data_IF_526948174523
#
_entry.id   IF_526948174523
#
_cell.length_a   1.000
_cell.length_b   1.000
_cell.length_c   1.000
_cell.angle_alpha   90.00
_cell.angle_beta   90.00
_cell.angle_gamma   90.00
#
_symmetry.space_group_name_H-M   'P 1'
#
loop_
_entity.id
_entity.type
_entity.pdbx_description
1 polymer ?
#
# COMPACT_ATOMS: atom_id res chain seq x y z
N UNK A 1 12.40 5.55 60.75
CA UNK A 1 11.83 3.69 60.12
C UNK A 1 11.99 4.31 58.72
N UNK A 2 12.14 3.53 57.82
CA UNK A 2 11.93 3.46 56.26
C UNK A 2 10.84 2.98 56.01
N UNK A 3 9.68 3.82 55.26
CA UNK A 3 8.64 3.12 54.44
C UNK A 3 9.34 3.18 52.81
N UNK A 4 10.46 1.95 53.00
CA UNK A 4 10.19 1.83 51.39
C UNK A 4 8.95 1.52 50.29
N UNK A 5 8.57 1.80 49.44
CA UNK A 5 7.80 1.94 48.67
C UNK A 5 8.51 0.63 48.06
N UNK A 6 7.04 -0.62 47.88
CA UNK A 6 7.80 -1.50 47.14
C UNK A 6 8.40 -1.49 45.73
N UNK A 7 9.11 -1.39 45.15
CA UNK A 7 9.85 -0.95 43.89
C UNK A 7 9.52 -2.13 43.25
N UNK A 8 8.73 -3.51 43.62
CA UNK A 8 8.54 -4.77 43.13
C UNK A 8 7.69 -4.70 41.48
N UNK A 9 8.06 -4.27 40.72
CA UNK A 9 7.36 -4.36 39.12
C UNK A 9 7.53 -5.92 39.09
N UNK A 10 6.46 -6.27 38.18
CA UNK A 10 6.96 -7.94 37.83
C UNK A 10 8.02 -8.26 37.01
N UNK A 11 7.96 -9.35 37.68
CA UNK A 11 9.46 -9.58 36.56
C UNK A 11 9.00 -9.92 35.07
N UNK A 12 7.50 -9.80 34.69
CA UNK A 12 7.07 -9.90 33.27
C UNK A 12 6.87 -8.63 32.48
N UNK A 13 6.86 -7.49 33.41
CA UNK A 13 6.70 -5.99 33.17
C UNK A 13 7.91 -5.19 32.84
N UNK A 14 9.22 -6.13 33.63
CA UNK A 14 10.63 -5.59 33.05
C UNK A 14 10.75 -6.18 31.92
N UNK A 15 10.24 -8.02 31.53
CA UNK A 15 10.38 -8.67 30.41
C UNK A 15 9.44 -7.78 29.21
N UNK A 16 8.72 -7.64 29.11
CA UNK A 16 7.51 -7.10 28.79
C UNK A 16 8.23 -5.33 28.11
N UNK A 17 8.59 -4.92 28.49
CA UNK A 17 9.73 -3.19 28.21
C UNK A 17 10.35 -3.66 27.85
N UNK A 18 11.27 -4.54 28.33
CA UNK A 18 13.08 -5.26 27.33
C UNK A 18 12.72 -5.40 26.24
N UNK A 19 11.63 -6.57 25.71
CA UNK A 19 11.54 -6.95 24.26
C UNK A 19 10.54 -6.35 23.59
N UNK A 20 10.03 -4.92 23.55
CA UNK A 20 9.06 -4.33 22.76
C UNK A 20 10.12 -3.14 22.27
N UNK A 21 11.72 -2.72 23.43
CA UNK A 21 12.69 -2.05 22.58
C UNK A 21 12.17 -0.66 22.78
N UNK A 22 11.19 -0.23 22.94
CA UNK A 22 10.32 0.87 23.12
C UNK A 22 10.98 1.87 22.82
N UNK A 23 12.14 1.60 23.85
CA UNK A 23 12.86 3.29 24.43
C UNK A 23 13.59 3.29 23.42
N UNK A 24 14.60 2.23 22.44
CA UNK A 24 15.56 2.27 21.30
C UNK A 24 14.73 2.70 20.10
N UNK A 25 13.24 2.32 19.79
CA UNK A 25 12.99 2.40 18.42
C UNK A 25 12.69 4.01 18.52
N UNK A 26 11.79 4.54 19.54
CA UNK A 26 11.21 5.70 19.31
C UNK A 26 12.46 6.74 19.77
N UNK A 27 12.99 7.26 19.30
CA UNK A 27 13.74 8.63 19.00
C UNK A 27 13.07 9.68 18.34
N UNK A 28 12.83 10.46 19.16
CA UNK A 28 11.75 11.81 18.79
C UNK A 28 12.71 12.66 17.99
N UNK A 29 12.50 13.50 17.17
CA UNK A 29 13.45 15.12 17.03
C UNK A 29 12.29 16.04 17.98
N UNK A 30 12.85 17.41 17.54
CA UNK A 30 12.58 18.18 18.71
C UNK A 30 11.29 18.64 17.85
N UNK A 31 10.74 18.15 17.47
CA UNK A 31 9.08 18.30 17.34
C UNK A 31 8.03 16.99 17.41
N UNK A 32 9.23 16.26 17.74
CA UNK A 32 7.77 14.69 18.26
C UNK A 32 7.83 13.77 16.70
N UNK A 33 8.15 13.70 15.86
CA UNK A 33 8.39 13.33 14.54
C UNK A 33 9.63 12.95 13.66
N UNK A 34 10.67 12.03 13.83
CA UNK A 34 11.08 11.53 12.72
C UNK A 34 10.95 11.07 11.02
N UNK A 35 10.03 10.11 11.24
CA UNK A 35 9.64 9.07 10.43
C UNK A 35 8.74 9.84 8.66
N UNK A 36 8.40 10.61 8.54
CA UNK A 36 7.82 10.63 7.33
C UNK A 36 9.13 11.78 6.59
N UNK A 37 10.13 12.41 7.41
CA UNK A 37 11.14 13.10 6.94
C UNK A 37 12.38 12.21 6.31
N UNK A 38 12.84 10.88 7.50
CA UNK A 38 13.84 10.06 6.75
C UNK A 38 13.02 9.02 5.55
N UNK A 39 11.86 8.67 5.78
CA UNK A 39 10.92 8.00 5.19
C UNK A 39 11.39 8.80 3.50
N UNK A 40 11.25 9.77 3.26
CA UNK A 40 11.19 10.78 1.93
C UNK A 40 12.52 10.92 1.78
N UNK A 41 13.55 10.95 2.23
CA UNK A 41 15.08 10.75 2.09
C UNK A 41 15.58 9.49 1.94
N UNK A 42 15.15 8.71 2.06
CA UNK A 42 16.00 7.50 1.78
C UNK A 42 14.28 6.69 0.59
N UNK A 43 13.53 7.57 0.56
CA UNK A 43 13.02 7.07 -1.26
C UNK A 43 14.00 7.94 -1.92
N UNK A 44 14.03 9.11 -1.79
CA UNK A 44 14.86 10.29 -3.09
C UNK A 44 16.21 9.25 -3.40
N UNK A 45 17.33 9.22 -2.23
CA UNK A 45 18.10 8.35 -2.40
C UNK A 45 18.63 6.87 -3.01
N UNK A 46 17.20 6.05 -2.81
CA UNK A 46 16.58 4.71 -4.04
C UNK A 46 16.33 5.18 -5.28
N UNK A 47 15.55 6.41 -5.39
CA UNK A 47 15.58 6.96 -7.07
C UNK A 47 16.55 7.20 -7.51
N UNK A 48 17.58 7.88 -6.90
CA UNK A 48 18.54 8.44 -7.60
C UNK A 48 19.48 7.41 -7.79
N UNK A 49 19.68 6.14 -6.63
CA UNK A 49 20.44 4.88 -6.81
C UNK A 49 19.78 4.49 -8.06
N UNK A 50 18.43 4.24 -8.52
CA UNK A 50 17.84 3.14 -9.70
C UNK A 50 18.39 4.25 -10.83
N UNK A 51 18.13 5.26 -10.68
CA UNK A 51 18.49 6.24 -12.24
C UNK A 51 20.00 6.35 -12.59
N UNK A 52 21.11 5.96 -11.59
CA UNK A 52 22.61 5.98 -11.84
C UNK A 52 22.80 4.41 -12.68
N UNK A 53 22.24 3.27 -11.92
CA UNK A 53 22.13 1.52 -11.87
C UNK A 53 21.40 1.38 -13.65
N UNK A 54 21.03 2.39 -14.45
CA UNK A 54 20.02 2.11 -15.22
C UNK A 54 21.32 1.87 -16.78
N UNK A 55 20.38 0.64 -17.33
CA UNK A 55 21.56 0.42 -18.01
C UNK A 55 21.48 1.25 -19.53
N UNK A 56 22.42 1.49 -20.13
CA UNK A 56 22.07 2.96 -21.28
C UNK A 56 22.00 2.32 -22.24
N UNK A 57 21.12 1.27 -22.72
CA UNK A 57 20.30 0.67 -23.79
C UNK A 57 19.53 -0.44 -23.58
N UNK A 58 17.80 0.08 -23.23
CA UNK A 58 17.10 -0.75 -22.70
C UNK A 58 16.29 -0.34 -23.65
N UNK A 59 15.35 -1.01 -24.28
CA UNK A 59 14.07 -0.74 -25.12
C UNK A 59 13.14 -0.96 -24.13
N UNK A 60 13.29 0.87 -23.89
CA UNK A 60 11.61 1.35 -22.57
C UNK A 60 10.48 0.74 -23.56
N UNK A 61 9.96 0.21 -22.45
CA UNK A 61 8.29 0.17 -23.10
C UNK A 61 7.64 1.81 -22.26
N UNK A 62 7.66 2.83 -23.31
CA UNK A 62 7.09 3.93 -23.03
C UNK A 62 5.60 3.93 -22.83
N UNK A 63 5.29 3.13 -23.69
CA UNK A 63 3.33 3.59 -23.84
C UNK A 63 3.01 1.87 -22.87
N UNK A 64 2.59 2.25 -21.80
CA UNK A 64 1.94 0.55 -21.08
C UNK A 64 0.67 0.69 -20.89
N UNK A 65 0.14 -0.50 -20.77
CA UNK A 65 -1.68 -0.23 -20.46
C UNK A 65 -1.19 -1.27 -19.64
N UNK A 66 -1.96 -1.13 -18.30
CA UNK A 66 -1.61 -1.88 -16.56
C UNK A 66 -3.27 -2.11 -16.55
N UNK A 67 -3.13 -2.92 -15.78
CA UNK A 67 -4.54 -3.61 -15.36
C UNK A 67 -3.92 -3.76 -13.86
N UNK A 68 -4.84 -3.36 -12.83
CA UNK A 68 -4.46 -3.42 -11.53
C UNK A 68 -5.77 -4.25 -10.98
N UNK A 69 -5.09 -5.55 -10.59
CA UNK A 69 -6.45 -6.20 -9.87
C UNK A 69 -6.34 -5.90 -8.44
N UNK A 70 -7.29 -5.54 -7.99
CA UNK A 70 -7.86 -5.68 -6.53
C UNK A 70 -8.64 -6.50 -5.97
N UNK A 71 -7.78 -7.18 -4.60
CA UNK A 71 -8.48 -7.94 -3.84
C UNK A 71 -9.85 -7.67 -3.09
N UNK A 72 -10.83 -7.77 -3.08
CA UNK A 72 -12.14 -7.35 -2.06
C UNK A 72 -12.39 -8.49 -1.66
N UNK A 73 -12.14 -9.84 -1.62
CA UNK A 73 -12.74 -11.19 -0.75
C UNK A 73 -12.75 -10.19 0.88
N UNK A 74 -13.13 -11.98 1.59
CA UNK A 74 -13.30 -11.57 2.75
C UNK A 74 -12.08 -11.12 4.00
N UNK A 75 -11.17 -11.90 2.87
CA UNK A 75 -10.07 -11.32 3.72
C UNK A 75 -9.10 -10.12 4.01
N UNK A 76 -10.04 -9.38 2.94
CA UNK A 76 -9.64 -8.05 3.02
C UNK A 76 -9.92 -6.79 3.74
N UNK A 77 -10.84 -7.27 5.03
CA UNK A 77 -11.75 -7.07 6.28
C UNK A 77 -10.56 -7.11 7.33
N UNK A 78 -9.70 -8.16 7.37
CA UNK A 78 -9.02 -8.19 8.26
C UNK A 78 -7.82 -6.87 8.67
N UNK A 79 -7.50 -7.13 10.38
CA UNK A 79 -7.44 -5.65 10.99
C UNK A 79 -5.47 -6.18 11.27
N UNK A 80 -4.48 -6.83 10.59
CA UNK A 80 -3.64 -7.07 10.42
C UNK A 80 -2.89 -5.48 10.62
N UNK A 81 -3.01 -4.99 9.57
CA UNK A 81 -2.80 -3.40 9.09
C UNK A 81 -4.34 -2.62 9.58
N UNK A 82 -3.49 -1.33 10.31
CA UNK A 82 -4.61 -0.48 10.96
C UNK A 82 -4.66 0.09 10.08
N UNK A 83 -6.18 1.23 9.53
CA UNK A 83 -7.54 0.41 10.06
C UNK A 83 -8.36 -1.39 9.72
N UNK A 84 -7.65 -1.68 8.39
CA UNK A 84 -8.08 -2.90 7.67
C UNK A 84 -7.34 -3.07 6.74
N UNK A 85 -7.08 -4.48 6.00
CA UNK A 85 -5.99 -4.36 4.80
C UNK A 85 -6.10 -3.74 3.64
N UNK A 86 -7.94 -4.12 3.13
CA UNK A 86 -8.39 -2.58 2.10
C UNK A 86 -8.50 -1.86 2.44
N UNK A 87 -8.50 -0.75 3.89
CA UNK A 87 -8.10 0.34 3.98
C UNK A 87 -6.48 1.08 3.50
N UNK A 88 -5.29 -0.03 3.79
CA UNK A 88 -4.17 -0.02 3.70
C UNK A 88 -3.63 0.24 2.16
N UNK A 89 -4.38 -1.03 1.88
CA UNK A 89 -4.02 -1.40 -0.02
C UNK A 89 -4.60 -0.21 -1.00
N UNK A 90 -5.77 0.52 -0.53
CA UNK A 90 -6.26 1.69 -1.13
C UNK A 90 -5.35 2.33 -1.09
N UNK A 91 -5.18 3.45 0.06
CA UNK A 91 -3.95 4.48 0.37
C UNK A 91 -2.94 4.48 -0.08
N UNK A 92 -2.28 3.23 -0.25
CA UNK A 92 -0.86 2.58 -0.69
C UNK A 92 -1.48 2.64 -2.37
N UNK A 93 -2.34 2.14 -3.11
CA UNK A 93 -2.86 2.66 -4.36
C UNK A 93 -2.66 3.73 -5.13
N UNK A 94 -3.96 4.55 -4.04
CA UNK A 94 -3.92 6.10 -4.22
C UNK A 94 -2.19 6.71 -4.67
N UNK A 95 -1.38 6.52 -4.07
CA UNK A 95 -0.10 6.91 -3.99
C UNK A 95 1.15 6.25 -4.70
N UNK A 96 0.87 5.22 -5.60
CA UNK A 96 1.11 4.30 -6.61
C UNK A 96 0.35 5.30 -7.96
N UNK A 97 -1.01 5.31 -7.71
CA UNK A 97 -1.49 5.79 -9.39
C UNK A 97 -1.16 7.57 -9.39
N UNK A 98 -0.61 8.30 -7.88
CA UNK A 98 -0.25 9.40 -8.54
C UNK A 98 1.53 9.18 -8.91
N UNK A 99 2.05 8.35 -8.29
CA UNK A 99 3.61 8.43 -8.79
C UNK A 99 3.74 7.53 -10.46
N UNK A 100 2.72 6.73 -10.56
CA UNK A 100 2.79 6.48 -11.92
C UNK A 100 2.74 7.17 -12.78
N UNK A 101 1.17 7.58 -12.97
CA UNK A 101 0.99 8.80 -14.01
C UNK A 101 2.25 9.63 -13.83
N UNK A 102 2.90 10.37 -13.09
CA UNK A 102 4.05 11.32 -12.95
C UNK A 102 5.00 10.66 -13.58
N UNK A 103 5.59 9.50 -13.32
CA UNK A 103 6.87 9.12 -14.25
C UNK A 103 6.30 8.49 -15.36
N UNK A 104 4.78 8.68 -16.11
CA UNK A 104 4.59 7.51 -17.29
C UNK A 104 3.18 8.19 -18.20
N UNK A 105 3.40 9.45 -18.05
CA UNK A 105 2.11 10.67 -18.77
C UNK A 105 1.78 9.75 -19.42
N UNK A 106 2.05 8.64 -20.59
CA UNK A 106 0.74 8.33 -21.89
C UNK A 106 0.49 7.25 -21.41
N UNK A 107 0.74 6.58 -20.39
CA UNK A 107 0.19 4.95 -20.01
C UNK A 107 -1.30 5.49 -19.47
N UNK A 108 -2.03 4.31 -19.21
CA UNK A 108 -2.91 4.15 -19.19
C UNK A 108 -3.02 3.05 -18.06
N UNK A 109 -3.92 2.89 -17.25
CA UNK A 109 -4.83 1.86 -16.07
C UNK A 109 -5.67 1.76 -16.49
N UNK A 110 -6.38 0.69 -15.82
CA UNK A 110 -7.69 -0.26 -15.58
C UNK A 110 -7.55 -0.84 -13.66
N UNK A 111 -8.84 -1.12 -13.27
CA UNK A 111 -8.84 -1.48 -12.45
C UNK A 111 -10.39 -2.13 -12.36
N UNK A 112 -9.29 -3.47 -11.89
CA UNK A 112 -10.89 -4.63 -11.38
C UNK A 112 -10.72 -5.04 -9.99
N UNK A 113 -11.56 -5.11 -9.45
CA UNK A 113 -11.98 -5.48 -7.85
C UNK A 113 -12.43 -7.26 -8.78
N UNK A 114 -11.54 -7.82 -7.35
CA UNK A 114 -12.07 -9.42 -7.17
C UNK A 114 -13.21 -9.39 -6.30
N UNK A 115 -14.32 -10.30 -6.19
CA UNK A 115 -14.93 -10.20 -4.63
C UNK A 115 -15.93 -11.36 -5.55
N UNK A 116 -16.65 -12.35 -4.57
CA UNK A 116 -17.46 -13.27 -4.28
C UNK A 116 -17.25 -14.13 -5.59
N UNK A 117 -15.99 -14.33 -6.12
CA UNK A 117 -15.57 -15.65 -6.78
C UNK A 117 -15.92 -14.86 -8.73
N UNK A 118 -15.92 -13.39 -8.64
CA UNK A 118 -16.14 -12.99 -9.47
C UNK A 118 -14.84 -11.72 -9.78
N UNK A 119 -15.22 -11.31 -11.22
CA UNK A 119 -13.92 -9.95 -11.71
C UNK A 119 -15.22 -9.05 -12.09
N UNK A 120 -14.84 -7.83 -11.32
CA UNK A 120 -16.07 -6.20 -11.57
C UNK A 120 -14.75 -5.30 -12.17
N UNK A 121 -14.99 -4.78 -13.57
CA UNK A 121 -14.61 -3.34 -13.65
C UNK A 121 -14.60 -2.29 -13.06
N UNK A 122 -14.20 -1.88 -12.04
CA UNK A 122 -13.98 -0.63 -11.59
C UNK A 122 -14.05 0.65 -12.26
N UNK A 123 -12.54 0.48 -13.37
CA UNK A 123 -12.29 1.64 -14.05
C UNK A 123 -12.11 1.07 -15.54
N UNK A 124 -12.05 1.56 -16.48
CA UNK A 124 -11.67 0.77 -17.81
C UNK A 124 -10.63 1.89 -17.55
N UNK A 125 -9.76 1.09 -18.73
CA UNK A 125 -8.39 2.05 -18.99
C UNK A 125 -8.04 2.85 -19.73
N UNK A 126 -7.94 3.81 -18.69
CA UNK A 126 -7.84 5.03 -18.82
C UNK A 126 -6.33 6.60 -18.60
N UNK A 127 -6.18 7.07 -18.86
CA UNK A 127 -4.92 8.01 -18.65
C UNK A 127 -5.42 9.22 -17.83
N UNK A 128 -6.80 8.37 -17.16
CA UNK A 128 -7.55 9.92 -16.26
C UNK A 128 -7.49 9.65 -14.88
N UNK A 129 -5.85 9.89 -14.38
CA UNK A 129 -5.49 10.10 -12.97
C UNK A 129 -6.76 9.48 -11.89
N UNK A 130 -7.68 11.19 -12.30
CA UNK A 130 -8.83 11.29 -11.45
C UNK A 130 -9.96 10.24 -10.92
N UNK A 131 -10.69 9.55 -12.55
CA UNK A 131 -11.42 8.74 -12.76
C UNK A 131 -10.85 7.50 -11.54
N UNK A 132 -9.68 7.39 -11.64
CA UNK A 132 -9.46 5.96 -10.69
C UNK A 132 -9.38 6.15 -9.28
N UNK A 133 -8.42 7.57 -8.99
CA UNK A 133 -8.81 7.78 -7.80
C UNK A 133 -10.26 7.97 -7.09
N UNK A 134 -11.16 8.78 -7.61
CA UNK A 134 -12.79 8.71 -7.14
C UNK A 134 -13.46 7.41 -7.14
N UNK A 135 -13.35 6.74 -8.11
CA UNK A 135 -13.70 5.51 -8.15
C UNK A 135 -13.07 4.49 -6.86
N UNK A 136 -11.61 4.71 -6.81
CA UNK A 136 -11.11 3.82 -5.36
C UNK A 136 -11.61 4.57 -4.41
N UNK A 137 -12.00 5.18 -4.13
CA UNK A 137 -12.15 6.12 -2.74
C UNK A 137 -13.93 5.52 -2.44
N UNK A 138 -14.60 4.73 -3.63
CA UNK A 138 -15.84 4.10 -3.25
C UNK A 138 -15.72 2.57 -2.99
N UNK A 139 -14.66 2.40 -2.64
CA UNK A 139 -13.89 1.23 -2.52
C UNK A 139 -13.67 0.71 -0.78
N UNK A 140 -14.89 0.46 0.28
CA UNK A 140 -14.75 -0.02 1.12
C UNK A 140 -14.66 -1.34 1.96
N UNK A 141 -14.62 -1.22 3.66
CA UNK A 141 -14.47 -2.74 3.93
C UNK A 141 -16.13 -3.20 3.20
N UNK A 142 -17.08 -2.97 3.48
CA UNK A 142 -18.68 -3.51 3.08
C UNK A 142 -18.54 -3.64 1.22
N UNK A 143 -17.39 -3.49 0.80
CA UNK A 143 -17.28 -4.12 -0.60
C UNK A 143 -16.50 -5.14 -0.56
N UNK A 144 -16.44 -5.55 0.53
CA UNK A 144 -15.04 -6.55 0.63
C UNK A 144 -16.12 -8.14 1.39
N UNK A 145 -16.70 -9.06 -0.09
CA UNK A 145 -16.94 -10.16 0.47
C UNK A 145 -16.56 -11.75 -0.31
N UNK A 146 -17.14 -12.54 0.01
CA UNK A 146 -16.61 -13.89 -0.57
C UNK A 146 -15.02 -13.91 -0.69
N UNK A 147 -15.00 -15.02 -1.83
CA UNK A 147 -13.60 -15.75 -2.22
C UNK A 147 -12.93 -15.05 -3.49
N UNK A 148 -11.37 -14.63 -3.58
CA UNK A 148 -10.83 -14.25 -4.91
C UNK A 148 -11.06 -14.97 -6.08
N UNK A 149 -11.02 -14.62 -7.24
CA UNK A 149 -11.14 -15.23 -8.47
C UNK A 149 -10.19 -14.31 -9.67
N UNK A 150 -8.69 -15.52 -9.57
CA UNK A 150 -7.49 -14.47 -10.52
C UNK A 150 -7.94 -15.08 -12.18
N UNK A 151 -8.49 -16.32 -11.97
CA UNK A 151 -9.03 -16.91 -13.52
C UNK A 151 -9.90 -15.84 -14.36
N UNK A 152 -11.21 -15.23 -13.43
CA UNK A 152 -12.19 -14.52 -14.16
C UNK A 152 -11.24 -12.73 -14.42
N UNK A 153 -10.60 -12.23 -13.26
CA UNK A 153 -9.99 -10.97 -13.62
C UNK A 153 -8.79 -11.25 -15.39
N UNK A 154 -8.21 -12.24 -14.97
CA UNK A 154 -7.29 -12.76 -15.98
C UNK A 154 -8.04 -12.78 -17.32
N UNK A 155 -9.32 -13.31 -17.76
CA UNK A 155 -10.03 -13.46 -18.83
C UNK A 155 -10.69 -12.03 -19.07
N UNK A 156 -11.32 -11.07 -18.45
CA UNK A 156 -11.71 -9.74 -18.10
C UNK A 156 -10.60 -8.68 -18.75
N UNK A 157 -9.18 -8.61 -18.36
CA UNK A 157 -7.99 -8.29 -18.35
C UNK A 157 -7.94 -8.58 -19.97
N UNK A 158 -7.53 -9.76 -20.78
CA UNK A 158 -7.14 -9.94 -22.02
C UNK A 158 -8.29 -9.90 -22.68
N UNK A 159 -9.53 -9.50 -22.38
CA UNK A 159 -10.43 -9.31 -23.15
C UNK A 159 -10.52 -7.89 -23.77
N UNK A 160 -9.73 -7.47 -22.88
CA UNK A 160 -9.28 -5.56 -23.40
C UNK A 160 -7.90 -5.34 -23.22
N UNK A 161 -7.33 -5.99 -23.00
CA UNK A 161 -5.83 -5.43 -23.90
C UNK A 161 -5.56 -6.05 -25.08
N UNK A 162 -6.27 -6.61 -26.13
CA UNK A 162 -6.61 -7.47 -27.37
C UNK A 162 -6.11 -6.28 -28.67
#
# INVERSE_FOLDING_TARGET
MAHEEDDNAYSWEAGYAEGLNIREVLREDESGSLQPAISDLLSQAKRKRRLLERPAHVRLGIMRHVFVLLDCSACMTDKDLIPSRISCVRKALDGFLDKFFEQNPISQIGVILLKDKRAEKLTELTGNHRKHRDALAGVTEASCAGEFSLQNALEMAMKTLK
#
